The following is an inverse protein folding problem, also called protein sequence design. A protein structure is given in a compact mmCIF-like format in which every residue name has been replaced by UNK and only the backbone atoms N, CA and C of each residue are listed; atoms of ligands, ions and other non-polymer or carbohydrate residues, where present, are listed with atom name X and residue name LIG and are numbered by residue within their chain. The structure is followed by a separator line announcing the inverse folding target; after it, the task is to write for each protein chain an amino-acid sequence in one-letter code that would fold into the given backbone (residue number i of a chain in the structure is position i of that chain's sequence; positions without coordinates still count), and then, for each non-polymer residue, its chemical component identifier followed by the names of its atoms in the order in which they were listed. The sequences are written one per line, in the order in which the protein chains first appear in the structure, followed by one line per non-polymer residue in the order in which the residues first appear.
data_IF_876590715955
#
_entry.id   IF_876590715955
#
_cell.length_a   1.000
_cell.length_b   1.000
_cell.length_c   1.000
_cell.angle_alpha   90.00
_cell.angle_beta   90.00
_cell.angle_gamma   90.00
#
_symmetry.space_group_name_H-M   'P 1'
#
loop_
_entity.id
_entity.type
_entity.pdbx_description
1 polymer ?
#
# COMPACT_ATOMS: atom_id res chain seq x y z
N UNK A 1 -78.91 6.37 24.99
CA UNK A 1 -78.05 7.67 25.41
C UNK A 1 -77.47 8.08 23.83
N UNK A 2 -77.34 9.22 23.59
CA UNK A 2 -77.36 9.49 22.14
C UNK A 2 -75.40 9.73 22.31
N UNK A 3 -75.21 9.68 20.77
CA UNK A 3 -73.31 9.65 20.59
C UNK A 3 -72.97 11.18 20.99
N UNK A 4 -73.69 12.35 21.04
CA UNK A 4 -73.44 13.52 21.22
C UNK A 4 -72.97 13.30 23.19
N UNK A 5 -73.80 12.94 23.75
CA UNK A 5 -73.49 13.10 24.98
C UNK A 5 -72.43 12.58 25.81
N UNK A 6 -72.33 11.05 24.91
CA UNK A 6 -71.30 10.48 25.07
C UNK A 6 -70.10 11.62 24.99
N UNK A 7 -69.74 11.95 23.78
CA UNK A 7 -68.51 12.83 23.39
C UNK A 7 -68.58 14.12 24.82
N UNK A 8 -69.79 14.55 24.98
CA UNK A 8 -69.33 15.59 25.89
C UNK A 8 -68.98 15.28 26.95
N UNK A 9 -69.57 13.92 27.31
CA UNK A 9 -68.89 13.67 28.66
C UNK A 9 -67.08 13.01 28.87
N UNK A 10 -67.20 12.39 27.66
CA UNK A 10 -65.42 12.13 27.65
C UNK A 10 -64.85 13.55 27.16
N UNK A 11 -65.40 14.04 27.03
CA UNK A 11 -64.35 16.28 26.50
C UNK A 11 -64.30 16.02 28.01
N UNK A 12 -65.37 16.34 29.15
CA UNK A 12 -65.44 17.14 30.26
C UNK A 12 -64.60 16.16 31.01
N UNK A 13 -64.75 14.60 31.22
CA UNK A 13 -63.97 13.93 31.82
C UNK A 13 -61.76 14.13 31.32
N UNK A 14 -61.62 14.06 30.24
CA UNK A 14 -60.61 14.57 29.27
C UNK A 14 -59.72 16.04 30.31
N UNK A 15 -60.70 16.95 30.24
CA UNK A 15 -60.44 18.08 30.42
C UNK A 15 -60.39 19.03 32.50
N UNK A 16 -60.85 17.49 32.56
CA UNK A 16 -60.68 17.52 34.58
C UNK A 16 -59.58 16.31 34.73
N UNK A 17 -59.10 15.59 34.08
CA UNK A 17 -58.13 14.73 34.36
C UNK A 17 -57.03 15.12 33.56
N UNK A 18 -56.33 16.00 33.29
CA UNK A 18 -55.93 16.87 32.67
C UNK A 18 -55.12 17.63 33.43
N UNK A 19 -53.81 17.76 34.25
CA UNK A 19 -53.61 18.34 35.62
C UNK A 19 -52.85 19.74 34.74
N UNK A 20 -53.27 21.01 35.39
CA UNK A 20 -52.81 22.02 35.10
C UNK A 20 -51.35 22.64 34.55
N UNK A 21 -50.56 21.46 33.80
CA UNK A 21 -49.17 21.46 33.35
C UNK A 21 -48.53 22.95 32.56
N UNK A 22 -49.40 24.20 32.18
CA UNK A 22 -49.16 24.66 31.85
C UNK A 22 -49.05 25.97 32.84
N UNK A 23 -49.60 25.94 33.87
CA UNK A 23 -49.20 26.97 35.05
C UNK A 23 -48.07 26.82 35.84
N UNK A 24 -47.85 25.24 35.96
CA UNK A 24 -46.98 25.02 36.50
C UNK A 24 -45.40 24.74 36.03
N UNK A 25 -45.53 24.76 34.40
CA UNK A 25 -44.84 24.87 33.88
C UNK A 25 -44.06 26.76 33.96
N UNK A 26 -44.98 27.28 33.94
CA UNK A 26 -44.76 28.83 33.82
C UNK A 26 -44.43 29.21 34.98
N UNK A 27 -44.87 29.07 35.73
CA UNK A 27 -44.20 29.11 37.73
C UNK A 27 -42.70 28.16 37.83
N UNK A 28 -42.47 27.10 37.40
CA UNK A 28 -40.93 27.08 37.82
C UNK A 28 -40.33 27.58 36.55
N UNK A 29 -40.54 27.86 35.04
CA UNK A 29 -39.92 28.93 34.49
C UNK A 29 -39.38 30.60 35.03
N UNK A 30 -40.81 31.01 35.65
CA UNK A 30 -40.62 32.31 36.83
C UNK A 30 -39.47 31.99 37.71
N UNK A 31 -39.47 31.31 38.62
CA UNK A 31 -38.68 30.92 40.13
C UNK A 31 -37.06 30.56 38.94
N UNK A 32 -36.82 29.76 38.27
CA UNK A 32 -35.47 29.83 37.21
C UNK A 32 -34.68 30.86 36.55
N UNK A 33 -35.85 31.72 36.05
CA UNK A 33 -35.40 33.38 35.93
C UNK A 33 -34.83 34.19 36.90
N UNK A 34 -35.79 34.05 38.55
CA UNK A 34 -35.47 35.16 39.65
C UNK A 34 -33.89 34.06 39.99
N UNK A 35 -33.27 33.03 39.89
CA UNK A 35 -32.46 32.04 40.50
C UNK A 35 -31.17 32.68 39.76
N UNK A 36 -31.22 32.78 37.77
CA UNK A 36 -30.41 33.06 37.24
C UNK A 36 -29.49 34.45 37.10
N UNK A 37 -29.96 35.51 37.94
CA UNK A 37 -29.65 36.80 38.21
C UNK A 37 -28.37 37.00 38.99
N UNK A 38 -28.01 35.40 40.01
CA UNK A 38 -27.12 35.57 40.97
C UNK A 38 -25.59 34.81 40.63
N UNK A 39 -26.04 34.07 39.71
CA UNK A 39 -24.26 33.66 39.29
C UNK A 39 -23.63 34.37 38.47
N UNK A 40 -22.55 35.14 39.86
CA UNK A 40 -21.44 36.11 40.01
C UNK A 40 -20.14 35.18 38.91
N UNK A 41 -20.25 35.11 37.40
CA UNK A 41 -19.18 34.27 36.75
C UNK A 41 -17.85 35.70 37.09
N UNK A 42 -16.96 34.42 37.55
CA UNK A 42 -15.61 35.42 37.77
C UNK A 42 -15.05 35.27 36.38
N UNK A 43 -14.49 36.96 36.13
CA UNK A 43 -14.39 37.37 35.27
C UNK A 43 -12.54 36.69 34.68
N UNK A 44 -12.07 36.03 35.27
CA UNK A 44 -10.83 35.61 35.20
C UNK A 44 -10.18 33.94 34.47
N UNK A 45 -11.78 33.62 33.96
CA UNK A 45 -11.20 32.67 32.75
C UNK A 45 -10.93 32.95 31.20
N UNK A 46 -11.12 33.82 30.74
CA UNK A 46 -10.76 34.30 29.88
C UNK A 46 -9.31 34.51 29.24
N UNK A 47 -8.02 34.44 30.34
CA UNK A 47 -7.04 34.86 30.10
C UNK A 47 -6.14 33.34 29.52
N UNK A 48 -6.80 32.06 30.64
CA UNK A 48 -6.07 30.56 30.84
C UNK A 48 -6.48 29.87 29.28
N UNK A 49 -8.17 30.00 29.18
CA UNK A 49 -8.27 29.52 28.32
C UNK A 49 -8.01 29.56 26.77
N UNK A 50 -7.39 31.14 26.64
CA UNK A 50 -6.52 31.69 25.67
C UNK A 50 -5.16 30.87 25.35
N UNK A 51 -4.48 31.02 26.53
CA UNK A 51 -3.33 30.14 26.92
C UNK A 51 -3.51 28.86 25.91
N UNK A 52 -4.33 28.14 26.86
CA UNK A 52 -4.66 26.46 26.42
C UNK A 52 -4.97 25.90 24.91
N UNK A 53 -6.00 27.65 24.44
CA UNK A 53 -5.91 27.78 22.69
C UNK A 53 -4.82 27.88 21.90
N UNK A 54 -3.87 28.44 22.54
CA UNK A 54 -2.65 28.69 22.02
C UNK A 54 -1.70 27.32 22.12
N UNK A 55 -1.76 26.10 23.00
CA UNK A 55 -0.95 25.25 22.90
C UNK A 55 -1.33 24.13 22.46
N UNK A 56 -2.97 24.24 22.08
CA UNK A 56 -3.85 23.40 21.46
C UNK A 56 -3.11 23.68 19.99
N UNK A 57 -3.15 24.75 19.43
CA UNK A 57 -3.07 25.38 17.99
C UNK A 57 -1.02 24.90 17.83
N UNK A 58 -0.82 24.97 18.95
CA UNK A 58 0.73 24.77 18.51
C UNK A 58 1.25 23.37 18.62
N UNK A 59 0.14 22.18 19.27
CA UNK A 59 0.48 20.75 19.09
C UNK A 59 -0.31 20.27 18.04
N UNK A 60 -1.95 20.68 17.85
CA UNK A 60 -1.79 20.44 16.04
C UNK A 60 -0.88 20.55 15.00
N UNK A 61 -0.29 22.15 14.89
CA UNK A 61 0.50 22.46 13.84
C UNK A 61 1.65 21.08 13.69
N UNK A 62 2.46 21.01 15.29
CA UNK A 62 3.47 20.06 15.42
C UNK A 62 3.11 18.16 14.89
N UNK A 63 1.72 17.81 15.09
CA UNK A 63 1.54 16.60 15.13
C UNK A 63 1.15 16.58 13.12
N UNK A 64 1.08 18.18 12.50
CA UNK A 64 0.60 17.85 11.33
C UNK A 64 2.18 17.79 10.49
N UNK A 65 2.88 18.90 11.31
CA UNK A 65 4.60 18.78 10.63
C UNK A 65 4.81 17.02 10.45
N UNK A 66 4.81 16.61 12.05
CA UNK A 66 5.28 15.04 12.02
C UNK A 66 4.45 14.27 11.47
N UNK A 67 3.04 14.40 11.27
CA UNK A 67 2.77 13.57 10.67
C UNK A 67 2.95 13.30 9.04
N UNK A 68 3.07 14.68 8.54
CA UNK A 68 3.31 15.26 7.25
C UNK A 68 5.08 14.53 6.65
N UNK A 69 5.69 14.87 7.79
CA UNK A 69 7.30 14.23 7.55
C UNK A 69 6.92 12.77 7.00
N UNK A 70 6.76 12.25 8.46
CA UNK A 70 6.06 10.58 8.37
C UNK A 70 5.86 9.74 7.19
N UNK A 71 4.93 10.86 6.71
CA UNK A 71 4.43 10.05 5.61
C UNK A 71 5.21 10.13 4.55
N UNK A 72 6.17 11.44 4.43
CA UNK A 72 6.95 11.75 3.09
C UNK A 72 7.71 10.66 3.02
N UNK A 73 8.16 10.17 4.89
CA UNK A 73 9.21 9.18 4.90
C UNK A 73 9.04 7.94 4.20
N UNK A 74 7.52 7.79 5.02
CA UNK A 74 6.95 6.21 4.43
C UNK A 74 6.99 6.18 2.81
N UNK A 75 6.64 6.96 1.77
CA UNK A 75 6.29 7.27 0.38
C UNK A 75 7.62 7.08 0.26
N UNK A 76 8.91 7.13 0.35
CA UNK A 76 9.76 7.47 -0.17
C UNK A 76 11.12 6.18 0.34
N UNK A 77 10.89 5.50 1.22
CA UNK A 77 11.52 4.44 1.81
C UNK A 77 11.21 3.43 0.78
N UNK A 78 12.35 2.39 0.49
CA UNK A 78 11.82 1.20 0.18
C UNK A 78 11.09 0.13 1.05
N UNK A 79 10.30 -0.57 0.15
CA UNK A 79 9.68 -1.30 1.52
C UNK A 79 10.05 -2.83 0.43
N UNK A 80 10.03 -3.22 -0.51
CA UNK A 80 10.28 -4.68 -1.56
C UNK A 80 11.16 -3.85 -2.73
N UNK A 81 11.78 -4.94 -2.95
CA UNK A 81 12.54 -5.08 -4.37
C UNK A 81 11.66 -6.14 -4.98
N UNK A 82 10.94 -5.78 -6.38
CA UNK A 82 11.32 -6.78 -7.92
C UNK A 82 12.14 -7.33 -8.67
N UNK A 83 12.80 -8.06 -8.30
CA UNK A 83 13.49 -8.56 -10.12
C UNK A 83 12.45 -9.21 -10.98
N UNK A 84 12.75 -8.83 -12.26
CA UNK A 84 12.61 -9.64 -13.32
C UNK A 84 13.73 -10.04 -14.30
N UNK A 85 14.05 -11.10 -13.78
CA UNK A 85 14.68 -11.70 -14.80
C UNK A 85 14.16 -13.02 -15.61
N UNK A 86 14.72 -12.62 -17.00
CA UNK A 86 14.69 -13.67 -18.13
C UNK A 86 16.22 -13.92 -18.69
N UNK A 87 16.96 -12.98 -19.01
CA UNK A 87 18.37 -12.10 -19.78
C UNK A 87 17.28 -11.28 -20.78
N UNK A 88 17.17 -9.88 -20.45
CA UNK A 88 17.44 -9.13 -19.49
C UNK A 88 17.35 -9.38 -18.17
N UNK A 89 17.69 -8.55 -16.89
CA UNK A 89 17.25 -8.72 -15.89
C UNK A 89 17.47 -6.83 -15.01
N UNK A 90 16.27 -6.85 -14.60
CA UNK A 90 15.51 -5.26 -14.13
C UNK A 90 15.22 -5.73 -12.44
N UNK A 91 15.66 -4.75 -11.89
CA UNK A 91 15.12 -4.54 -10.26
C UNK A 91 14.26 -3.22 -10.51
N UNK A 92 13.26 -3.17 -9.75
CA UNK A 92 12.12 -2.39 -9.28
C UNK A 92 12.16 -2.49 -8.01
N UNK A 93 12.08 -1.27 -7.24
CA UNK A 93 12.00 -0.61 -5.76
C UNK A 93 10.76 0.15 -5.68
N UNK A 94 10.04 -0.70 -4.67
CA UNK A 94 8.77 0.12 -4.21
C UNK A 94 8.45 0.55 -2.94
N UNK A 95 7.64 1.04 -2.64
CA UNK A 95 7.72 2.20 -1.33
C UNK A 95 6.46 0.93 -0.36
N UNK A 96 5.80 1.36 0.74
CA UNK A 96 4.99 0.51 0.98
C UNK A 96 3.09 0.31 0.40
N UNK A 97 3.26 1.48 -0.94
CA UNK A 97 2.05 1.10 -1.59
C UNK A 97 2.01 0.64 -2.95
N UNK A 98 3.08 -0.23 -2.90
CA UNK A 98 3.42 -0.82 -4.32
C UNK A 98 3.76 0.31 -5.21
N UNK A 99 4.28 1.57 -5.09
CA UNK A 99 4.65 2.84 -5.62
C UNK A 99 5.83 2.36 -6.23
N UNK A 100 6.44 2.47 -7.62
CA UNK A 100 8.19 2.33 -8.27
C UNK A 100 8.93 3.73 -7.42
N UNK A 101 9.80 3.39 -7.35
CA UNK A 101 10.47 4.55 -6.53
C UNK A 101 11.34 4.58 -7.67
N UNK A 102 12.15 3.83 -7.95
CA UNK A 102 13.00 3.33 -8.95
C UNK A 102 13.13 2.17 -9.75
N UNK A 103 13.61 1.57 -11.44
CA UNK A 103 13.84 0.96 -11.71
C UNK A 103 15.52 0.73 -12.22
N UNK A 104 16.01 -0.48 -11.98
CA UNK A 104 17.35 -0.13 -12.32
C UNK A 104 17.26 -1.62 -13.29
N UNK A 105 18.21 -1.09 -14.42
CA UNK A 105 18.69 -1.78 -15.53
C UNK A 105 20.18 -2.97 -15.16
N UNK A 106 20.30 -4.08 -15.10
CA UNK A 106 20.87 -4.76 -14.64
C UNK A 106 22.12 -5.39 -15.51
N UNK A 107 21.87 -4.84 -16.83
CA UNK A 107 22.91 -5.28 -17.68
C UNK A 107 22.23 -4.36 -19.45
N UNK A 108 22.87 -4.42 -20.04
CA UNK A 108 22.91 -3.71 -21.85
C UNK A 108 20.92 -4.25 -21.84
N UNK A 109 20.93 -4.94 -21.96
CA UNK A 109 19.61 -5.36 -22.34
C UNK A 109 18.21 -5.27 -22.07
N UNK A 110 18.84 -4.95 -20.32
CA UNK A 110 17.42 -4.19 -19.53
C UNK A 110 17.73 -2.80 -19.47
N UNK A 111 18.86 -2.42 -19.97
CA UNK A 111 18.56 -0.58 -20.66
C UNK A 111 17.85 -0.91 -21.74
N UNK A 112 17.96 -1.44 -23.11
CA UNK A 112 16.97 -1.36 -24.06
C UNK A 112 15.08 -2.05 -23.78
N UNK A 113 15.09 -2.99 -22.93
CA UNK A 113 13.64 -3.03 -22.46
C UNK A 113 13.20 -2.04 -21.93
N UNK A 114 13.89 -1.14 -21.01
CA UNK A 114 13.20 0.20 -20.50
C UNK A 114 13.06 0.97 -20.88
N UNK A 115 14.38 1.13 -21.90
CA UNK A 115 14.37 2.38 -23.06
C UNK A 115 14.21 3.56 -22.21
N UNK A 116 13.41 4.59 -22.79
CA UNK A 116 12.88 6.02 -22.09
C UNK A 116 11.72 6.10 -21.59
N UNK A 117 11.62 4.81 -21.22
CA UNK A 117 10.15 4.85 -19.86
C UNK A 117 10.58 5.49 -18.61
N UNK A 118 9.46 6.05 -17.98
CA UNK A 118 9.76 6.52 -16.76
C UNK A 118 9.03 6.14 -15.92
N UNK A 119 9.19 5.19 -14.94
CA UNK A 119 8.07 4.53 -13.91
C UNK A 119 8.12 5.28 -12.19
N UNK A 120 8.61 6.40 -12.33
CA UNK A 120 8.79 6.82 -11.25
C UNK A 120 7.21 7.02 -10.54
N UNK A 121 6.65 7.06 -9.48
CA UNK A 121 5.25 7.34 -8.79
C UNK A 121 4.62 6.29 -9.72
N UNK A 122 4.88 5.29 -10.64
CA UNK A 122 3.61 4.62 -11.18
C UNK A 122 3.20 3.23 -10.33
N UNK A 123 2.33 2.79 -10.34
CA UNK A 123 1.67 1.48 -10.06
C UNK A 123 2.90 -0.17 -9.99
N UNK A 124 3.62 -0.93 -9.38
CA UNK A 124 4.37 -1.85 -9.68
C UNK A 124 3.52 -2.89 -11.11
N UNK A 125 2.15 -3.15 -10.90
CA UNK A 125 1.60 -3.85 -11.66
C UNK A 125 1.94 -3.47 -13.21
N UNK A 126 1.41 -2.09 -13.13
CA UNK A 126 1.84 -0.93 -14.63
C UNK A 126 2.95 -1.16 -14.95
N UNK A 127 3.75 -1.46 -14.59
CA UNK A 127 5.11 -1.11 -14.75
C UNK A 127 5.78 -2.82 -14.90
N UNK A 128 5.50 -3.37 -14.30
CA UNK A 128 5.94 -5.16 -14.75
C UNK A 128 4.89 -5.34 -16.14
N UNK A 129 3.99 -5.13 -16.45
CA UNK A 129 3.16 -5.09 -17.16
C UNK A 129 3.73 -4.48 -18.81
N UNK A 130 4.31 -3.23 -18.26
CA UNK A 130 4.87 -2.45 -19.28
C UNK A 130 6.56 -3.29 -19.49
N UNK A 131 6.80 -3.77 -18.93
CA UNK A 131 8.34 -4.35 -18.90
C UNK A 131 8.20 -5.18 -19.69
N UNK A 132 7.66 -6.27 -19.28
CA UNK A 132 6.81 -8.00 -19.72
C UNK A 132 6.52 -7.65 -21.20
N UNK A 133 5.46 -6.67 -21.35
CA UNK A 133 4.90 -5.83 -23.07
C UNK A 133 6.42 -5.45 -23.38
N UNK A 134 7.61 -5.01 -23.04
CA UNK A 134 8.75 -4.34 -23.95
C UNK A 134 9.45 -5.60 -24.42
N UNK A 135 9.52 -6.70 -23.44
CA UNK A 135 10.43 -7.84 -23.18
C UNK A 135 9.65 -8.33 -24.41
N UNK A 136 8.55 -8.93 -24.38
CA UNK A 136 7.68 -9.93 -25.65
C UNK A 136 8.37 -8.76 -26.91
N UNK A 137 7.56 -7.84 -27.17
CA UNK A 137 7.85 -6.80 -28.29
C UNK A 137 9.39 -6.61 -28.72
N UNK A 138 10.27 -7.08 -28.36
CA UNK A 138 11.44 -7.15 -28.34
C UNK A 138 12.73 -8.21 -28.62
N UNK A 139 11.70 -8.99 -28.14
CA UNK A 139 12.02 -11.07 -28.44
C UNK A 139 12.92 -10.99 -27.68
N UNK A 140 12.77 -10.51 -26.34
CA UNK A 140 13.20 -11.55 -24.86
C UNK A 140 13.12 -12.72 -24.41
N UNK A 141 11.81 -12.65 -24.79
CA UNK A 141 10.34 -13.24 -24.40
C UNK A 141 10.01 -13.98 -25.70
N UNK A 142 9.66 -15.17 -26.12
CA UNK A 142 9.22 -16.30 -27.02
C UNK A 142 8.72 -17.20 -26.71
N UNK A 143 8.27 -18.25 -27.93
CA UNK A 143 7.57 -19.49 -27.26
C UNK A 143 9.41 -20.53 -27.62
N UNK A 144 10.69 -20.20 -27.83
CA UNK A 144 11.94 -20.75 -27.42
C UNK A 144 12.31 -20.43 -26.03
N UNK A 145 11.77 -19.06 -25.24
CA UNK A 145 13.22 -18.28 -24.55
C UNK A 145 11.81 -18.11 -23.51
N UNK A 146 11.28 -18.59 -23.08
CA UNK A 146 10.01 -18.23 -22.45
C UNK A 146 9.79 -18.57 -20.66
N UNK A 147 11.22 -18.68 -20.13
CA UNK A 147 11.38 -18.75 -18.76
C UNK A 147 11.31 -16.98 -17.88
N UNK A 148 10.55 -16.86 -17.07
CA UNK A 148 10.55 -15.73 -16.49
C UNK A 148 10.91 -16.18 -15.10
N UNK A 149 12.00 -15.17 -14.39
CA UNK A 149 12.20 -15.26 -12.62
C UNK A 149 11.40 -14.27 -12.06
N UNK A 150 10.52 -14.57 -10.93
CA UNK A 150 10.21 -13.72 -10.45
C UNK A 150 10.87 -13.51 -9.57
N UNK A 151 11.61 -12.53 -8.56
CA UNK A 151 11.93 -12.61 -7.38
C UNK A 151 11.85 -11.71 -6.46
N UNK A 152 11.31 -11.18 -4.95
CA UNK A 152 10.72 -10.53 -4.01
C UNK A 152 11.65 -10.49 -3.01
N UNK A 153 12.18 -9.50 -2.44
CA UNK A 153 12.83 -9.28 -1.39
C UNK A 153 12.24 -8.21 -0.88
N UNK A 154 11.90 -8.69 0.29
CA UNK A 154 10.76 -7.87 1.32
C UNK A 154 9.55 -7.89 1.01
N UNK A 155 8.33 -6.77 1.34
CA UNK A 155 7.31 -7.35 0.52
C UNK A 155 5.92 -7.82 1.78
N UNK A 156 4.59 -7.79 0.93
CA UNK A 156 3.68 -8.82 1.33
C UNK A 156 3.67 -10.49 1.23
N UNK A 157 3.35 -11.07 2.26
CA UNK A 157 3.41 -11.92 1.68
C UNK A 157 2.66 -12.68 0.24
N UNK A 158 1.38 -12.43 -0.17
CA UNK A 158 0.97 -12.39 -1.16
C UNK A 158 1.11 -11.60 -2.64
N UNK A 159 2.53 -10.57 -2.72
CA UNK A 159 2.85 -9.66 -3.46
C UNK A 159 3.49 -10.76 -4.40
N UNK A 160 4.05 -11.67 -4.45
CA UNK A 160 4.79 -13.05 -4.97
C UNK A 160 3.90 -13.29 -5.64
N UNK A 161 2.78 -13.96 -5.35
CA UNK A 161 1.92 -14.92 -5.75
C UNK A 161 0.69 -14.43 -6.92
N UNK A 162 0.82 -13.04 -6.64
CA UNK A 162 0.02 -11.85 -7.42
C UNK A 162 0.83 -11.43 -8.58
N UNK A 163 2.00 -11.18 -8.32
CA UNK A 163 2.93 -10.95 -9.65
C UNK A 163 2.98 -12.78 -10.45
N UNK A 164 2.81 -13.51 -10.08
CA UNK A 164 3.43 -14.68 -10.71
C UNK A 164 2.35 -14.87 -11.52
N UNK A 165 1.08 -14.67 -10.82
CA UNK A 165 -0.21 -14.93 -11.58
C UNK A 165 -0.78 -14.06 -12.76
N UNK A 166 -0.16 -13.00 -12.53
CA UNK A 166 -0.24 -11.81 -13.40
C UNK A 166 0.43 -11.93 -14.62
N UNK A 167 2.20 -11.93 -14.21
CA UNK A 167 3.01 -12.48 -15.58
C UNK A 167 2.05 -13.69 -16.05
N UNK A 168 1.67 -14.44 -15.84
CA UNK A 168 1.60 -16.03 -16.07
C UNK A 168 0.09 -15.84 -17.31
N UNK A 169 -0.82 -15.15 -16.81
CA UNK A 169 -1.52 -14.49 -17.59
C UNK A 169 -1.68 -13.75 -18.84
N UNK A 170 -0.46 -12.85 -18.51
CA UNK A 170 0.16 -12.22 -19.58
C UNK A 170 0.72 -13.19 -20.90
N UNK A 171 1.64 -14.10 -20.32
CA UNK A 171 1.81 -15.06 -21.47
C UNK A 171 1.51 -15.87 -21.82
N UNK A 172 0.52 -16.38 -20.99
CA UNK A 172 -0.79 -17.30 -21.96
C UNK A 172 -1.73 -16.07 -23.01
N UNK A 173 -2.36 -15.14 -22.05
CA UNK A 173 -2.75 -14.60 -23.73
C UNK A 173 -1.98 -14.23 -25.22
N UNK A 174 -0.39 -13.82 -24.83
CA UNK A 174 0.32 -13.95 -26.02
C UNK A 174 0.93 -15.13 -26.52
N UNK A 175 -0.22 -16.37 -26.43
CA UNK A 175 0.18 -17.86 -26.63
C UNK A 175 1.76 -17.81 -26.36
N UNK A 176 2.30 -17.66 -25.19
CA UNK A 176 3.30 -18.25 -24.96
C UNK A 176 3.28 -19.06 -23.52
N UNK A 177 3.44 -19.86 -23.81
CA UNK A 177 3.69 -21.21 -22.45
C UNK A 177 5.09 -21.40 -21.91
N UNK A 178 5.12 -20.37 -21.48
CA UNK A 178 6.45 -20.32 -20.95
C UNK A 178 6.31 -21.28 -18.91
N UNK A 179 7.88 -21.15 -18.11
CA UNK A 179 7.65 -21.28 -17.15
C UNK A 179 7.96 -19.94 -16.61
N UNK A 180 7.09 -19.29 -15.56
CA UNK A 180 6.90 -18.39 -14.69
C UNK A 180 7.91 -19.43 -13.12
N UNK A 181 8.44 -18.91 -13.17
CA UNK A 181 9.29 -18.92 -11.76
C UNK A 181 9.18 -18.46 -10.68
N UNK A 182 9.09 -18.18 -9.42
CA UNK A 182 8.92 -17.13 -8.47
C UNK A 182 9.72 -17.80 -7.12
N UNK A 183 10.35 -16.68 -6.66
CA UNK A 183 11.09 -17.28 -5.11
C UNK A 183 10.79 -15.56 -4.21
N UNK A 184 11.04 -15.47 -2.79
CA UNK A 184 11.23 -14.72 -1.95
C UNK A 184 12.77 -14.55 -1.67
N UNK A 185 13.58 -13.66 -1.66
CA UNK A 185 14.88 -13.72 -1.40
C UNK A 185 14.88 -13.36 -0.09
N UNK A 186 15.72 -14.08 0.37
CA UNK A 186 16.69 -13.33 1.67
C UNK A 186 17.73 -13.37 1.27
N UNK A 187 17.92 -12.39 1.96
CA UNK A 187 18.88 -11.46 1.54
C UNK A 187 20.04 -11.13 2.48
N UNK A 188 21.83 -12.16 2.14
CA UNK A 188 22.78 -12.18 2.64
C UNK A 188 24.03 -11.40 1.91
N UNK A 189 24.70 -11.13 2.66
CA UNK A 189 25.96 -10.09 2.54
C UNK A 189 26.93 -10.97 1.03
N UNK A 190 26.41 -12.04 1.16
CA UNK A 190 27.31 -13.37 0.19
C UNK A 190 26.23 -13.04 -1.48
N UNK A 191 24.80 -12.89 -1.27
CA UNK A 191 24.29 -13.04 -2.47
C UNK A 191 24.33 -11.96 -3.48
N UNK A 192 24.55 -10.72 -1.96
CA UNK A 192 24.30 -9.50 -2.52
C UNK A 192 25.80 -9.25 -3.67
N UNK A 193 26.83 -9.29 -2.81
CA UNK A 193 28.25 -9.24 -3.44
C UNK A 193 28.60 -9.72 -4.94
N UNK A 194 28.22 -11.22 -4.77
CA UNK A 194 28.22 -12.19 -6.11
C UNK A 194 26.70 -11.25 -7.04
N UNK A 195 26.28 -11.01 -6.69
CA UNK A 195 24.95 -9.92 -7.47
C UNK A 195 25.57 -8.98 -8.19
N UNK A 196 26.49 -7.98 -7.25
CA UNK A 196 27.17 -7.00 -7.74
C UNK A 196 28.51 -7.18 -8.47
N UNK A 197 29.08 -8.27 -8.21
CA UNK A 197 30.37 -8.98 -9.19
C UNK A 197 29.87 -9.19 -10.41
N UNK A 198 28.54 -9.96 -10.59
CA UNK A 198 28.34 -10.32 -11.75
C UNK A 198 27.39 -9.68 -12.76
N UNK A 199 27.15 -8.15 -12.18
CA UNK A 199 26.06 -7.45 -12.70
C UNK A 199 24.49 -8.51 -12.97
N UNK A 200 23.74 -9.19 -12.24
CA UNK A 200 23.08 -9.44 -12.09
C UNK A 200 22.08 -9.37 -11.07
N UNK A 201 20.56 -9.68 -11.00
CA UNK A 201 19.72 -9.21 -9.60
C UNK A 201 20.18 -10.12 -8.31
N UNK A 202 20.12 -9.90 -7.12
CA UNK A 202 19.93 -10.84 -6.31
C UNK A 202 18.95 -12.43 -6.21
N UNK A 203 18.13 -11.47 -6.73
CA UNK A 203 16.91 -12.95 -7.03
C UNK A 203 17.73 -13.81 -8.13
N UNK A 204 18.42 -13.89 -9.45
CA UNK A 204 19.13 -14.47 -10.35
C UNK A 204 20.18 -15.25 -9.71
N UNK A 205 21.03 -14.26 -8.73
CA UNK A 205 22.50 -15.05 -8.02
C UNK A 205 22.00 -15.87 -6.73
N UNK A 206 20.48 -15.64 -5.88
CA UNK A 206 19.88 -16.95 -5.51
C UNK A 206 19.60 -18.35 -5.89
N UNK A 207 19.04 -17.89 -7.25
CA UNK A 207 18.81 -18.79 -7.94
C UNK A 207 20.56 -20.34 -8.48
N UNK A 208 21.20 -19.17 -8.80
CA UNK A 208 22.53 -19.94 -9.03
C UNK A 208 23.09 -20.37 -7.87
N UNK A 209 23.05 -19.79 -6.51
CA UNK A 209 23.46 -20.56 -5.47
C UNK A 209 22.88 -21.66 -5.14
N UNK A 210 21.75 -21.72 -5.40
CA UNK A 210 20.68 -23.62 -4.82
C UNK A 210 21.04 -24.31 -6.23
N UNK A 211 21.54 -23.66 -7.58
CA UNK A 211 22.30 -24.61 -8.19
C UNK A 211 23.58 -25.41 -7.97
N UNK A 212 24.56 -24.23 -7.45
CA UNK A 212 25.79 -24.87 -6.72
C UNK A 212 25.81 -25.55 -5.89
N UNK A 213 24.69 -25.14 -5.12
CA UNK A 213 24.38 -26.41 -3.66
C UNK A 213 23.98 -27.42 -3.97
N UNK A 214 23.09 -27.75 -5.18
CA UNK A 214 22.80 -28.73 -5.32
C UNK A 214 23.86 -30.18 -6.34
N UNK A 215 24.89 -28.78 -7.34
CA UNK A 215 25.17 -29.59 -8.37
C UNK A 215 26.93 -28.87 -8.00
N UNK A 216 27.81 -28.96 -7.10
CA UNK A 216 29.26 -28.01 -6.87
C UNK A 216 30.21 -28.13 -8.09
N UNK A 217 29.73 -28.83 -9.31
CA UNK A 217 30.56 -28.57 -10.50
C UNK A 217 29.96 -27.28 -11.10
N UNK A 218 29.21 -26.92 -11.00
CA UNK A 218 28.61 -25.43 -11.20
C UNK A 218 29.36 -24.61 -10.43
N UNK A 219 29.99 -23.06 -11.00
CA UNK A 219 30.10 -22.15 -10.53
C UNK A 219 29.27 -21.03 -10.93
N UNK A 220 29.73 -19.75 -10.33
CA UNK A 220 29.20 -18.53 -10.25
C UNK A 220 29.98 -17.98 -11.96
N UNK A 221 30.70 -18.03 -11.66
CA UNK A 221 31.87 -17.90 -13.65
C UNK A 221 30.77 -18.25 -14.57
N UNK A 222 30.40 -19.56 -14.40
CA UNK A 222 29.60 -20.30 -15.91
C UNK A 222 28.31 -19.85 -15.79
N UNK A 223 27.84 -20.02 -14.68
CA UNK A 223 26.07 -19.59 -14.59
C UNK A 223 25.89 -18.45 -14.75
N UNK A 224 26.53 -17.06 -14.32
CA UNK A 224 25.97 -15.89 -14.04
C UNK A 224 25.44 -15.53 -15.54
N UNK A 225 26.19 -15.51 -16.60
CA UNK A 225 25.67 -15.41 -17.86
C UNK A 225 25.05 -15.86 -18.55
N UNK A 226 24.18 -16.76 -17.94
CA UNK A 226 22.97 -17.78 -18.47
C UNK A 226 22.41 -17.14 -18.71
N UNK A 227 20.81 -16.91 -19.68
CA UNK A 227 19.79 -17.11 -19.46
C UNK A 227 18.80 -17.54 -18.11
N UNK A 228 17.50 -17.40 -18.19
CA UNK A 228 16.50 -17.96 -16.69
C UNK A 228 16.39 -19.19 -17.90
N UNK A 229 16.36 -19.17 -18.72
CA UNK A 229 15.69 -20.84 -19.77
C UNK A 229 16.51 -21.45 -19.61
N UNK A 230 17.79 -21.27 -19.74
CA UNK A 230 18.75 -22.02 -19.29
C UNK A 230 19.20 -22.28 -18.29
N UNK A 231 19.47 -21.85 -16.95
CA UNK A 231 19.09 -22.11 -15.91
C UNK A 231 17.96 -23.45 -15.34
N UNK A 232 16.98 -23.19 -15.95
CA UNK A 232 16.00 -23.68 -15.30
C UNK A 232 16.33 -25.32 -15.95
N UNK A 233 17.01 -25.38 -17.05
CA UNK A 233 17.07 -26.58 -17.60
C UNK A 233 18.55 -27.78 -16.78
N UNK A 234 19.13 -26.96 -16.25
CA UNK A 234 20.05 -27.63 -15.28
C UNK A 234 19.39 -28.28 -13.95
#
# INVERSE_FOLDING_TARGET
MNDKEINERIGKAFVSATPDIRGKILSDAGERKENMTNIIIPKKKKILTRAFAGIAACLIVAAGIFAGGFLKKLNRDVASTVSLDVNPGIEIDVNRKERVLEVRAMNADAERVIGDMDFTGSTLDVTVNALIGSMLGKGYISTDANSVLISVVGGSEGLRERLTAEITKLLDTDGISGAVLSQNVTVSGELKTAAEKYGITEGKAQLIDRIIKNDPRHTFETLAGLSINELNLI
#
